data_IF_685627570553
#
_entry.id   IF_685627570553
#
_cell.length_a   1.000
_cell.length_b   1.000
_cell.length_c   1.000
_cell.angle_alpha   90.00
_cell.angle_beta   90.00
_cell.angle_gamma   90.00
#
_symmetry.space_group_name_H-M   'P 1'
#
loop_
_entity.id
_entity.type
_entity.pdbx_description
1 polymer ?
#
# COMPACT_ATOMS: atom_id res chain seq x y z
N UNK A 1 -43.75 -33.47 25.47
CA UNK A 1 -43.31 -32.93 26.69
C UNK A 1 -41.96 -32.59 26.97
N UNK A 2 -41.67 -31.40 27.71
CA UNK A 2 -42.10 -29.97 27.84
C UNK A 2 -41.16 -29.21 27.88
N UNK A 3 -41.47 -28.30 26.89
CA UNK A 3 -40.77 -26.90 26.82
C UNK A 3 -40.09 -25.94 27.98
N UNK A 4 -39.09 -25.21 27.62
CA UNK A 4 -38.70 -24.47 28.61
C UNK A 4 -37.96 -23.53 27.93
N UNK A 5 -38.41 -22.43 27.22
CA UNK A 5 -38.20 -21.06 26.30
C UNK A 5 -37.55 -20.42 28.08
N UNK A 6 -36.29 -19.64 27.91
CA UNK A 6 -35.94 -18.35 28.85
C UNK A 6 -35.86 -17.28 27.82
N UNK A 7 -36.55 -16.58 27.89
CA UNK A 7 -36.63 -15.28 26.94
C UNK A 7 -36.13 -14.37 28.79
N UNK A 8 -35.12 -13.16 28.55
CA UNK A 8 -34.79 -12.15 29.31
C UNK A 8 -34.31 -11.23 28.19
N UNK A 9 -34.96 -10.16 29.11
CA UNK A 9 -35.41 -8.39 28.30
C UNK A 9 -34.48 -7.74 28.00
N UNK A 10 -33.87 -7.21 26.64
CA UNK A 10 -33.82 -5.51 26.42
C UNK A 10 -33.37 -4.94 27.45
N UNK A 11 -32.10 -4.53 27.30
CA UNK A 11 -31.47 -2.99 28.24
C UNK A 11 -30.88 -2.42 27.01
N UNK A 12 -32.03 -1.28 26.33
CA UNK A 12 -31.90 -0.33 25.22
C UNK A 12 -31.12 0.87 26.23
N UNK A 13 -29.97 1.72 26.33
CA UNK A 13 -29.57 2.75 26.62
C UNK A 13 -29.26 3.59 25.48
N UNK A 14 -30.51 4.25 25.02
CA UNK A 14 -30.12 5.85 23.98
C UNK A 14 -29.61 6.66 24.79
N UNK A 15 -28.69 7.18 24.95
CA UNK A 15 -27.95 8.29 25.55
C UNK A 15 -27.81 9.45 24.50
N UNK A 16 -29.11 10.02 24.26
CA UNK A 16 -29.16 11.22 23.40
C UNK A 16 -28.77 12.63 24.07
N UNK A 17 -27.58 12.72 23.95
CA UNK A 17 -27.45 14.62 24.46
C UNK A 17 -27.04 15.37 22.87
N UNK A 18 -27.60 15.93 23.08
CA UNK A 18 -28.19 17.51 22.01
C UNK A 18 -26.89 18.74 22.61
N UNK A 19 -26.13 18.98 21.49
CA UNK A 19 -25.82 20.34 21.46
C UNK A 19 -25.30 21.44 20.51
N UNK A 20 -25.92 21.84 19.77
CA UNK A 20 -25.26 23.24 18.93
C UNK A 20 -24.04 24.15 19.72
N UNK A 21 -22.93 24.81 19.22
CA UNK A 21 -23.02 25.95 18.19
C UNK A 21 -21.75 26.36 17.70
N UNK A 22 -21.92 27.06 16.85
CA UNK A 22 -20.64 27.36 15.83
C UNK A 22 -20.30 28.92 16.83
N UNK A 23 -18.98 28.92 16.90
CA UNK A 23 -18.51 30.32 17.45
C UNK A 23 -17.70 31.20 15.84
N UNK A 24 -18.17 31.61 15.52
CA UNK A 24 -18.31 33.24 14.79
C UNK A 24 -17.42 34.20 15.68
N UNK A 25 -16.44 34.81 15.50
CA UNK A 25 -15.77 36.17 15.24
C UNK A 25 -14.12 36.00 15.37
N UNK A 26 -13.89 37.36 14.47
CA UNK A 26 -13.29 38.17 14.45
C UNK A 26 -12.08 38.19 13.72
N UNK A 27 -11.77 38.91 12.30
CA UNK A 27 -11.06 40.23 12.30
C UNK A 27 -9.50 40.60 12.61
N UNK A 28 -8.85 40.54 11.48
CA UNK A 28 -7.85 41.23 11.44
C UNK A 28 -7.58 42.23 10.43
N UNK A 29 -7.94 42.88 10.02
CA UNK A 29 -7.93 44.26 8.65
C UNK A 29 -6.42 44.40 9.19
N UNK A 30 -6.14 45.06 8.05
CA UNK A 30 -4.91 46.19 7.54
C UNK A 30 -4.60 45.26 6.64
N UNK A 31 -4.67 46.16 5.41
CA UNK A 31 -4.35 48.01 4.77
C UNK A 31 -3.39 48.06 3.44
N UNK A 32 -3.35 48.14 2.31
CA UNK A 32 -3.03 49.63 1.70
C UNK A 32 -2.77 48.94 0.40
N UNK A 33 -3.35 49.63 -0.55
CA UNK A 33 -3.09 49.96 -2.14
C UNK A 33 -1.80 50.67 -2.77
N UNK A 34 -1.60 50.72 -4.07
CA UNK A 34 -2.21 50.63 -5.41
C UNK A 34 -1.83 50.60 -6.43
N UNK A 35 -2.35 50.42 -7.21
CA UNK A 35 -1.50 50.31 -8.92
C UNK A 35 -0.95 51.76 -9.38
N UNK A 36 -0.31 51.39 -10.90
CA UNK A 36 -0.90 52.02 -11.25
C UNK A 36 -1.22 51.36 -13.14
N UNK A 37 -2.07 51.95 -13.96
CA UNK A 37 -2.09 51.56 -15.26
C UNK A 37 -1.24 52.32 -16.43
N UNK A 38 -0.91 51.49 -17.34
CA UNK A 38 -0.39 52.25 -18.65
C UNK A 38 -1.55 52.05 -20.00
N UNK A 39 -1.58 53.47 -20.50
CA UNK A 39 -2.62 53.62 -21.85
C UNK A 39 -1.53 52.73 -22.99
N UNK A 40 -2.34 52.70 -23.95
CA UNK A 40 -2.51 52.84 -25.18
C UNK A 40 -1.24 53.61 -26.00
N UNK A 41 -1.51 53.24 -27.23
CA UNK A 41 -0.91 53.88 -28.81
C UNK A 41 -1.01 52.58 -29.88
N UNK A 42 -1.95 53.61 -30.79
CA UNK A 42 -2.51 53.57 -31.89
C UNK A 42 -1.46 52.94 -32.87
N UNK A 43 -1.64 51.93 -33.83
CA UNK A 43 -1.00 52.81 -35.40
C UNK A 43 -2.11 52.08 -36.66
N UNK A 44 -2.38 52.95 -37.39
CA UNK A 44 -3.35 52.30 -38.36
C UNK A 44 -2.48 51.51 -39.90
N UNK A 45 -3.07 50.59 -40.41
CA UNK A 45 -3.41 51.21 -41.97
C UNK A 45 -3.80 49.52 -42.75
N UNK A 46 -4.58 49.81 -43.59
CA UNK A 46 -4.75 48.50 -44.65
C UNK A 46 -4.23 48.41 -45.70
N UNK A 47 -3.84 47.10 -46.52
CA UNK A 47 -3.75 46.81 -47.85
C UNK A 47 -4.54 45.87 -47.80
N UNK A 48 -5.09 45.70 -49.28
CA UNK A 48 -6.42 44.94 -49.74
C UNK A 48 -5.85 44.02 -50.73
N UNK A 49 -6.12 42.27 -50.84
CA UNK A 49 -5.57 41.48 -51.96
C UNK A 49 -6.25 40.27 -51.31
N UNK A 50 -7.71 39.97 -52.12
CA UNK A 50 -8.21 39.38 -53.10
C UNK A 50 -8.43 37.66 -52.24
N UNK A 51 -9.33 37.05 -52.52
CA UNK A 51 -10.15 35.73 -51.71
C UNK A 51 -8.83 34.53 -52.66
N UNK A 52 -8.74 33.47 -51.83
CA UNK A 52 -9.16 32.44 -53.08
C UNK A 52 -10.28 31.60 -51.86
N UNK A 53 -11.40 31.12 -52.38
CA UNK A 53 -12.42 29.73 -51.68
C UNK A 53 -11.04 28.59 -51.38
N UNK A 54 -11.32 28.30 -49.74
CA UNK A 54 -10.89 27.43 -49.57
C UNK A 54 -11.75 26.46 -49.15
N UNK A 55 -11.53 25.28 -50.21
CA UNK A 55 -12.47 23.85 -50.13
C UNK A 55 -13.04 23.35 -48.53
N UNK A 56 -14.43 23.23 -48.85
CA UNK A 56 -15.14 22.54 -47.61
C UNK A 56 -14.03 20.93 -47.54
N UNK A 57 -13.11 21.24 -46.25
CA UNK A 57 -12.65 20.21 -45.46
C UNK A 57 -13.90 19.41 -44.62
N UNK A 58 -14.32 17.83 -44.92
CA UNK A 58 -15.25 17.74 -43.90
C UNK A 58 -14.57 18.40 -42.55
N UNK A 59 -15.08 18.53 -41.46
CA UNK A 59 -15.23 18.95 -39.97
C UNK A 59 -14.63 17.63 -39.37
N UNK A 60 -13.70 17.54 -38.66
CA UNK A 60 -12.89 16.64 -37.76
C UNK A 60 -13.82 16.95 -36.75
N UNK A 61 -14.76 15.77 -36.13
CA UNK A 61 -15.62 15.80 -34.78
C UNK A 61 -14.65 16.05 -33.57
N UNK A 62 -14.91 17.45 -32.66
CA UNK A 62 -14.36 17.46 -31.48
C UNK A 62 -14.03 16.09 -30.50
N UNK A 63 -12.66 15.31 -31.15
CA UNK A 63 -12.81 14.46 -30.03
C UNK A 63 -12.47 14.61 -28.85
N UNK A 64 -13.40 14.30 -27.83
CA UNK A 64 -13.36 13.91 -26.52
C UNK A 64 -12.15 14.64 -25.65
N UNK A 65 -12.81 15.59 -24.80
CA UNK A 65 -11.87 16.42 -23.77
C UNK A 65 -11.58 15.23 -22.40
N UNK A 66 -11.98 14.25 -23.17
CA UNK A 66 -11.96 13.13 -21.74
C UNK A 66 -10.19 12.53 -21.72
N UNK A 67 -9.36 13.07 -22.58
CA UNK A 67 -7.95 12.72 -22.07
C UNK A 67 -6.95 13.80 -21.53
N UNK A 68 -7.89 14.45 -20.24
CA UNK A 68 -6.70 15.32 -19.46
C UNK A 68 -7.51 14.89 -18.11
N UNK A 69 -6.62 14.04 -17.51
CA UNK A 69 -6.02 13.29 -16.13
C UNK A 69 -5.74 12.02 -15.94
N UNK A 70 -4.33 11.79 -16.46
CA UNK A 70 -3.27 11.04 -15.83
C UNK A 70 -3.50 9.79 -15.44
N UNK A 71 -4.69 8.85 -16.17
CA UNK A 71 -4.65 7.80 -15.79
C UNK A 71 -5.19 7.00 -17.01
N UNK A 72 -4.53 6.22 -17.20
CA UNK A 72 -4.15 5.41 -18.34
C UNK A 72 -4.71 3.71 -18.17
N UNK A 73 -6.04 3.75 -18.60
CA UNK A 73 -6.83 2.29 -18.45
C UNK A 73 -6.47 1.26 -19.85
N UNK A 74 -6.23 0.15 -19.75
CA UNK A 74 -5.84 -1.01 -20.84
C UNK A 74 -6.18 -2.22 -20.25
N UNK A 75 -6.25 -3.23 -21.21
CA UNK A 75 -7.15 -4.76 -21.39
C UNK A 75 -5.64 -5.35 -20.57
N UNK A 76 -6.13 -6.15 -19.99
CA UNK A 76 -4.54 -7.07 -18.98
C UNK A 76 -4.85 -8.64 -20.42
N UNK A 77 -4.03 -8.50 -21.19
CA UNK A 77 -3.94 -9.68 -21.98
C UNK A 77 -3.41 -11.23 -21.05
N UNK A 78 -2.24 -11.18 -20.58
CA UNK A 78 -1.77 -11.98 -19.55
C UNK A 78 -1.30 -11.72 -18.04
N UNK A 79 -1.20 -12.84 -17.33
CA UNK A 79 -1.03 -12.56 -15.84
C UNK A 79 0.50 -13.34 -15.98
N UNK A 80 2.31 -12.92 -15.72
CA UNK A 80 3.21 -13.28 -16.18
C UNK A 80 2.88 -14.33 -14.48
N UNK A 81 3.08 -13.38 -13.74
CA UNK A 81 3.06 -13.98 -12.30
C UNK A 81 2.66 -13.28 -11.35
N UNK A 82 2.77 -13.15 -9.69
CA UNK A 82 1.72 -12.59 -8.56
C UNK A 82 1.83 -11.01 -8.96
N UNK A 83 2.85 -10.32 -9.40
CA UNK A 83 3.18 -9.36 -9.63
C UNK A 83 3.37 -8.29 -10.98
N UNK A 84 3.62 -9.25 -11.78
CA UNK A 84 4.09 -9.23 -13.55
C UNK A 84 2.48 -9.61 -14.41
N UNK A 85 2.42 -8.31 -15.19
CA UNK A 85 1.22 -8.46 -15.63
C UNK A 85 1.86 -7.85 -17.55
N UNK A 86 0.97 -8.90 -18.38
CA UNK A 86 1.16 -8.40 -20.14
C UNK A 86 -0.26 -7.10 -20.75
N UNK A 87 -0.40 -6.43 -20.79
CA UNK A 87 -1.22 -5.58 -21.33
C UNK A 87 -1.74 -5.44 -22.81
N UNK A 88 -2.32 -5.18 -23.58
CA UNK A 88 -2.75 -5.23 -25.02
C UNK A 88 -1.73 -4.08 -25.31
N UNK A 89 -0.72 -4.10 -26.37
CA UNK A 89 0.34 -4.31 -26.92
C UNK A 89 1.71 -4.56 -26.55
N UNK A 90 2.03 -5.82 -26.01
CA UNK A 90 2.79 -6.58 -25.21
C UNK A 90 3.49 -5.82 -24.35
N UNK A 91 3.58 -4.77 -23.84
CA UNK A 91 3.88 -4.47 -22.35
C UNK A 91 3.61 -5.06 -21.41
N UNK A 92 5.50 -5.18 -20.81
CA UNK A 92 4.78 -5.68 -19.53
C UNK A 92 4.97 -4.59 -18.01
N UNK A 93 4.15 -5.28 -17.31
CA UNK A 93 3.94 -4.13 -16.15
C UNK A 93 4.32 -5.49 -15.08
N UNK A 94 5.22 -4.45 -13.87
CA UNK A 94 6.22 -4.60 -12.64
C UNK A 94 5.20 -3.92 -11.59
N UNK A 95 4.52 -4.58 -11.03
CA UNK A 95 3.90 -3.66 -9.76
C UNK A 95 4.46 -3.12 -9.01
N UNK A 96 4.32 -2.07 -8.33
CA UNK A 96 5.71 -1.00 -7.87
C UNK A 96 5.14 -1.39 -6.52
N UNK A 97 6.48 -1.45 -5.36
CA UNK A 97 6.05 -1.31 -3.98
C UNK A 97 5.54 -2.91 -3.57
N UNK A 98 5.57 -4.12 -4.21
CA UNK A 98 5.37 -5.65 -3.52
C UNK A 98 6.55 -6.34 -4.21
N UNK A 99 6.41 -7.36 -4.15
CA UNK A 99 7.17 -8.68 -4.41
C UNK A 99 6.20 -10.04 -4.00
N UNK A 100 6.04 -10.52 -5.05
CA UNK A 100 5.34 -12.01 -4.48
C UNK A 100 6.20 -13.22 -4.96
N UNK A 101 6.24 -14.47 -4.22
CA UNK A 101 6.81 -15.18 -3.89
C UNK A 101 7.52 -15.68 -5.44
N UNK A 102 8.39 -15.92 -5.79
CA UNK A 102 8.60 -16.49 -7.25
C UNK A 102 8.55 -17.98 -7.34
N UNK A 103 7.82 -17.53 -9.11
CA UNK A 103 7.09 -18.87 -9.69
C UNK A 103 7.87 -19.44 -10.79
N UNK A 104 7.99 -18.30 -11.74
CA UNK A 104 8.68 -18.35 -12.91
C UNK A 104 9.87 -18.59 -13.81
N UNK A 105 11.20 -18.56 -12.67
CA UNK A 105 12.94 -18.09 -12.45
C UNK A 105 12.79 -20.04 -12.98
N UNK A 106 13.20 -20.47 -13.95
CA UNK A 106 13.70 -22.40 -13.85
C UNK A 106 14.81 -22.34 -13.11
N UNK A 107 15.62 -21.70 -12.71
CA UNK A 107 16.76 -21.64 -11.67
C UNK A 107 16.42 -21.36 -10.38
N UNK A 108 15.26 -21.56 -9.84
CA UNK A 108 14.85 -21.57 -8.25
C UNK A 108 13.81 -22.82 -8.30
N UNK A 109 13.71 -23.43 -6.94
CA UNK A 109 12.38 -23.68 -6.65
C UNK A 109 11.39 -22.34 -6.56
N UNK A 110 10.28 -23.43 -6.79
CA UNK A 110 8.68 -22.31 -6.77
C UNK A 110 8.92 -21.70 -5.22
N UNK A 111 8.99 -20.62 -5.16
CA UNK A 111 8.92 -20.56 -3.59
C UNK A 111 7.48 -20.35 -3.06
N UNK A 112 6.95 -20.85 -1.85
CA UNK A 112 5.73 -20.75 -0.96
C UNK A 112 5.16 -20.08 -1.15
N UNK A 113 3.41 -20.36 -2.03
CA UNK A 113 2.48 -19.53 -1.74
C UNK A 113 2.47 -18.53 -3.20
N UNK A 114 3.81 -18.78 -4.21
CA UNK A 114 3.88 -18.39 -5.78
C UNK A 114 2.86 -18.66 -6.29
N UNK A 115 2.32 -20.20 -6.48
CA UNK A 115 1.23 -20.09 -7.61
C UNK A 115 0.03 -20.10 -6.92
N UNK A 116 -0.37 -19.14 -5.53
CA UNK A 116 -1.63 -19.04 -4.89
C UNK A 116 -1.57 -17.40 -5.44
N UNK A 117 -0.41 -16.58 -5.07
CA UNK A 117 -0.19 -15.36 -5.34
C UNK A 117 -0.49 -15.00 -6.83
N UNK A 118 0.50 -15.85 -8.21
CA UNK A 118 -0.09 -15.71 -9.15
C UNK A 118 -1.66 -15.96 -9.81
N UNK A 119 -1.66 -16.87 -8.97
CA UNK A 119 -3.48 -17.27 -9.44
C UNK A 119 -4.48 -16.26 -9.08
N UNK A 120 -4.23 -15.62 -7.75
CA UNK A 120 -5.00 -14.94 -7.44
C UNK A 120 -4.70 -13.14 -8.39
N UNK A 121 -3.58 -13.30 -8.67
CA UNK A 121 -3.28 -12.26 -9.75
C UNK A 121 -4.31 -11.97 -10.71
N UNK A 122 -4.05 -13.81 -11.13
CA UNK A 122 -4.75 -14.01 -12.40
C UNK A 122 -6.73 -13.56 -12.25
N UNK A 123 -6.61 -14.18 -11.11
CA UNK A 123 -8.37 -13.99 -10.70
C UNK A 123 -8.67 -12.64 -10.61
N UNK A 124 -7.98 -11.78 -10.52
CA UNK A 124 -8.48 -10.45 -10.34
C UNK A 124 -8.21 -9.44 -11.83
N UNK A 125 -7.39 -9.93 -12.49
CA UNK A 125 -7.20 -8.58 -13.50
C UNK A 125 -7.51 -9.20 -14.56
N UNK A 126 -6.64 -10.61 -14.92
CA UNK A 126 -6.76 -11.27 -16.40
C UNK A 126 -8.28 -11.04 -17.17
N UNK A 127 -7.81 -10.20 -18.63
CA UNK A 127 -9.15 -10.39 -19.17
C UNK A 127 -9.98 -8.81 -18.85
N UNK A 128 -9.52 -8.45 -17.57
CA UNK A 128 -10.02 -7.30 -17.40
C UNK A 128 -9.22 -5.94 -17.94
N UNK A 129 -9.85 -4.55 -17.95
CA UNK A 129 -9.83 -3.29 -17.94
C UNK A 129 -9.40 -2.51 -16.80
N UNK A 130 -7.53 -2.43 -16.54
CA UNK A 130 -7.14 -1.71 -15.48
C UNK A 130 -6.56 -0.41 -15.51
N UNK A 131 -6.95 0.25 -14.24
CA UNK A 131 -5.87 1.70 -14.61
C UNK A 131 -4.67 1.50 -14.23
N UNK A 132 -3.46 2.32 -15.22
CA UNK A 132 -2.01 2.33 -14.16
C UNK A 132 -2.10 3.53 -13.87
N UNK A 133 -1.12 3.55 -12.83
CA UNK A 133 -1.06 5.03 -12.53
C UNK A 133 0.58 4.56 -12.06
N UNK A 134 1.51 5.16 -12.90
CA UNK A 134 2.97 6.24 -12.47
C UNK A 134 2.93 6.71 -10.97
N UNK A 135 4.78 5.81 -10.81
CA UNK A 135 5.24 7.02 -9.47
C UNK A 135 5.92 8.07 -10.49
N UNK A 136 7.19 7.83 -10.27
CA UNK A 136 8.69 8.66 -10.38
C UNK A 136 8.82 8.05 -12.13
N UNK A 137 9.63 6.57 -11.83
CA UNK A 137 10.10 5.57 -12.72
C UNK A 137 9.80 5.16 -13.95
N UNK A 138 9.70 5.49 -14.96
CA UNK A 138 8.80 4.65 -16.34
C UNK A 138 9.33 3.24 -16.29
N UNK A 139 10.66 2.76 -16.14
CA UNK A 139 10.93 1.22 -16.27
C UNK A 139 11.78 1.19 -15.36
N UNK A 140 12.01 -0.69 -15.37
CA UNK A 140 13.09 -0.90 -14.21
C UNK A 140 13.83 -1.71 -15.56
N UNK A 141 15.17 -1.93 -15.09
CA UNK A 141 16.36 -2.77 -15.82
C UNK A 141 16.08 -3.61 -16.95
N UNK A 142 14.48 -3.97 -17.19
CA UNK A 142 14.02 -5.60 -17.68
C UNK A 142 12.89 -4.97 -18.72
N UNK A 143 12.91 -3.36 -19.02
CA UNK A 143 12.27 -2.85 -19.43
C UNK A 143 10.53 -3.04 -19.43
N UNK A 144 10.27 -3.43 -17.95
CA UNK A 144 8.91 -3.69 -17.70
C UNK A 144 8.46 -1.78 -17.26
N UNK A 145 7.55 -1.73 -17.60
CA UNK A 145 6.71 -0.78 -17.07
C UNK A 145 6.72 -0.54 -15.75
N UNK A 146 7.02 0.42 -14.77
CA UNK A 146 6.82 0.14 -13.78
C UNK A 146 5.18 1.39 -13.02
N UNK A 147 4.13 0.28 -12.67
CA UNK A 147 2.94 0.73 -12.55
C UNK A 147 2.68 0.13 -11.44
N UNK A 148 1.44 1.41 -10.17
CA UNK A 148 0.21 0.62 -9.22
C UNK A 148 -0.75 0.54 -9.67
N UNK A 149 -1.52 -0.97 -10.43
CA UNK A 149 -2.65 -1.30 -10.19
C UNK A 149 -3.83 -1.47 -10.10
N UNK A 150 -5.01 -0.72 -11.10
CA UNK A 150 -6.05 -0.58 -10.12
C UNK A 150 -7.07 -0.99 -10.94
N UNK A 151 -8.26 -2.02 -10.41
CA UNK A 151 -9.51 -2.35 -11.03
C UNK A 151 -10.86 -1.96 -10.57
N UNK A 152 -11.35 -1.41 -11.40
CA UNK A 152 -12.39 -0.55 -10.73
C UNK A 152 -12.03 0.27 -9.44
N UNK A 153 -12.71 -0.18 -7.97
CA UNK A 153 -11.97 0.88 -6.95
C UNK A 153 -11.24 -0.05 -5.96
N UNK A 154 -10.57 -0.75 -6.34
CA UNK A 154 -9.67 -2.22 -5.79
C UNK A 154 -8.13 -1.70 -6.39
N UNK A 155 -7.58 -1.39 -5.01
CA UNK A 155 -5.97 -1.31 -5.54
C UNK A 155 -5.51 -2.82 -5.43
N UNK A 156 -4.81 -3.32 -6.65
CA UNK A 156 -4.58 -4.55 -6.90
C UNK A 156 -3.30 -4.80 -5.62
N UNK A 157 -2.39 -3.92 -6.09
CA UNK A 157 -0.82 -4.10 -5.13
C UNK A 157 -1.34 -3.72 -3.79
N UNK A 158 -2.16 -2.94 -2.72
CA UNK A 158 -2.62 -3.23 -1.62
C UNK A 158 -3.09 -4.50 -1.25
N UNK A 159 -4.33 -5.11 -2.13
CA UNK A 159 -5.01 -6.05 -2.01
C UNK A 159 -4.23 -7.48 -1.92
N UNK A 160 -3.27 -7.69 -2.59
CA UNK A 160 -2.36 -8.45 -2.97
C UNK A 160 -1.45 -8.78 -1.47
N UNK A 161 -0.91 -7.54 -0.66
CA UNK A 161 -0.21 -7.23 0.40
C UNK A 161 -1.31 -7.79 1.39
N UNK A 162 -2.46 -7.03 1.56
CA UNK A 162 -3.10 -7.22 2.82
C UNK A 162 -4.09 -8.13 2.79
N UNK A 163 -4.07 -9.30 2.16
CA UNK A 163 -4.03 -10.38 1.65
C UNK A 163 -3.28 -11.96 1.79
N UNK A 164 -2.14 -11.45 2.20
CA UNK A 164 -0.43 -12.42 2.28
C UNK A 164 -0.46 -13.17 1.33
N UNK A 165 -0.44 -12.59 -0.11
CA UNK A 165 0.06 -13.10 -1.57
C UNK A 165 1.44 -12.56 -1.79
N UNK A 166 1.35 -11.18 -1.06
CA UNK A 166 2.76 -10.75 -1.70
C UNK A 166 3.46 -9.68 -0.57
N UNK A 167 4.86 -9.70 -0.04
CA UNK A 167 5.38 -9.07 0.48
C UNK A 167 5.41 -7.29 -0.09
N UNK A 168 5.54 -6.52 1.41
CA UNK A 168 5.62 -5.01 0.98
C UNK A 168 7.53 -5.31 0.46
N UNK A 169 7.43 -4.14 -0.47
CA UNK A 169 8.83 -4.04 -0.78
C UNK A 169 9.27 -2.80 -1.63
N UNK A 170 9.86 -1.79 -1.20
CA UNK A 170 10.52 -0.07 -1.02
C UNK A 170 11.71 -0.54 -1.96
N UNK A 171 11.37 0.06 -3.27
CA UNK A 171 12.76 0.53 -4.10
C UNK A 171 12.23 2.15 -4.50
N UNK A 172 12.87 2.84 -3.60
CA UNK A 172 13.28 4.36 -4.15
C UNK A 172 13.93 4.53 -5.56
N UNK A 173 13.11 5.63 -6.28
CA UNK A 173 12.27 7.08 -5.49
C UNK A 173 10.64 6.15 -6.00
N UNK A 174 10.13 5.11 -5.68
CA UNK A 174 8.85 4.63 -6.05
C UNK A 174 8.35 4.41 -5.02
N UNK A 175 8.31 5.67 -4.24
CA UNK A 175 7.90 4.85 -2.92
C UNK A 175 6.03 5.95 -2.43
N UNK A 176 5.04 6.62 -3.42
CA UNK A 176 4.24 6.75 -2.93
C UNK A 176 3.11 6.01 -2.03
N UNK A 177 3.00 4.58 -2.65
CA UNK A 177 2.46 4.15 -1.61
C UNK A 177 2.82 2.94 -0.11
N UNK A 178 4.12 2.83 -0.08
CA UNK A 178 4.87 2.29 0.61
C UNK A 178 4.03 2.23 2.18
N UNK A 179 3.92 3.07 2.83
CA UNK A 179 3.27 3.16 4.03
C UNK A 179 1.84 2.45 4.09
N UNK A 180 1.38 2.35 3.40
CA UNK A 180 -0.01 1.68 3.11
C UNK A 180 0.06 0.10 3.11
N UNK A 181 1.25 -0.54 2.45
CA UNK A 181 1.90 -1.42 1.88
C UNK A 181 2.31 -2.29 3.23
N UNK A 182 2.99 -0.81 3.73
CA UNK A 182 3.77 -1.96 5.34
C UNK A 182 2.76 -2.19 6.45
N UNK A 183 1.72 -1.26 6.18
CA UNK A 183 0.63 -1.52 7.15
C UNK A 183 -0.48 -2.75 6.75
N UNK A 184 -0.61 -3.03 5.22
CA UNK A 184 -1.56 -3.59 4.81
C UNK A 184 -0.47 -5.27 5.10
N UNK A 185 0.55 -5.64 5.24
CA UNK A 185 1.44 -6.71 5.47
C UNK A 185 1.87 -6.68 6.78
N UNK A 186 1.31 -5.71 7.57
CA UNK A 186 1.02 -5.96 9.04
C UNK A 186 0.12 -6.35 9.44
N UNK A 187 -1.28 -6.00 9.10
CA UNK A 187 -2.34 -6.69 8.84
C UNK A 187 -2.50 -8.30 8.65
N UNK A 188 -1.73 -8.49 6.94
CA UNK A 188 -1.86 -9.73 6.89
C UNK A 188 -1.30 -10.93 7.70
N UNK A 189 -0.17 -10.32 8.41
CA UNK A 189 1.04 -11.03 9.27
C UNK A 189 -0.21 -11.25 10.67
N UNK A 190 -0.18 -10.28 10.91
CA UNK A 190 -1.75 -10.25 12.98
C UNK A 190 -2.51 -11.11 12.42
N UNK A 191 -3.45 -11.06 11.50
CA UNK A 191 -4.54 -11.86 11.07
C UNK A 191 -3.86 -13.60 10.48
N UNK A 192 -2.86 -13.66 10.26
CA UNK A 192 -1.99 -15.11 9.53
C UNK A 192 -2.72 -15.29 8.14
N UNK A 193 -2.89 -14.09 7.27
CA UNK A 193 -3.73 -14.44 5.94
C UNK A 193 -2.29 -14.95 5.03
N UNK A 194 -2.78 -16.15 4.01
CA UNK A 194 -1.83 -16.37 2.34
C UNK A 194 -0.36 -16.53 3.57
N UNK A 195 0.43 -16.19 2.84
CA UNK A 195 1.40 -16.89 2.92
C UNK A 195 2.25 -16.75 4.36
N UNK A 196 1.76 -15.79 5.35
CA UNK A 196 1.31 -15.59 6.75
C UNK A 196 0.72 -17.18 7.75
N UNK A 197 0.06 -17.73 6.70
CA UNK A 197 -0.59 -19.02 7.53
C UNK A 197 0.22 -19.97 7.22
N UNK A 198 0.34 -20.02 5.56
CA UNK A 198 1.07 -21.31 5.04
C UNK A 198 2.17 -21.72 5.13
N UNK A 199 3.13 -20.60 4.37
CA UNK A 199 4.48 -20.47 5.18
C UNK A 199 5.65 -20.56 6.11
N UNK A 200 5.02 -20.24 7.03
CA UNK A 200 5.11 -20.08 8.48
C UNK A 200 5.36 -22.07 8.67
N UNK A 201 6.52 -22.18 9.10
CA UNK A 201 7.06 -23.28 9.08
C UNK A 201 6.67 -23.89 9.85
N UNK A 202 5.06 -24.85 10.35
CA UNK A 202 4.57 -25.79 11.13
C UNK A 202 5.37 -26.47 11.45
N UNK A 203 6.39 -26.32 12.23
CA UNK A 203 6.75 -27.06 13.83
C UNK A 203 5.36 -27.54 14.45
N UNK A 204 4.64 -28.35 13.89
CA UNK A 204 3.28 -29.32 14.62
C UNK A 204 4.23 -29.83 15.46
N UNK A 205 4.77 -29.14 16.38
CA UNK A 205 4.57 -30.79 17.81
C UNK A 205 3.97 -29.84 18.55
N UNK A 206 2.79 -30.19 18.59
CA UNK A 206 1.28 -29.59 20.11
C UNK A 206 2.16 -30.22 20.99
N UNK A 207 3.32 -29.79 21.54
CA UNK A 207 3.92 -30.30 22.89
C UNK A 207 3.51 -29.11 23.81
N UNK A 208 3.07 -29.10 24.88
CA UNK A 208 3.25 -27.63 25.86
C UNK A 208 4.38 -27.18 26.17
N UNK A 209 4.97 -26.10 25.45
CA UNK A 209 6.27 -26.07 25.07
C UNK A 209 6.33 -24.88 26.93
N UNK A 210 6.32 -25.61 28.15
CA UNK A 210 6.95 -25.06 29.36
C UNK A 210 7.98 -24.46 29.40
N UNK A 211 8.34 -23.65 30.09
CA UNK A 211 9.51 -22.68 30.09
C UNK A 211 10.56 -23.19 30.22
N UNK A 212 11.95 -23.02 29.34
CA UNK A 212 12.94 -23.01 29.63
C UNK A 212 14.34 -22.21 28.96
N UNK A 213 14.51 -21.41 29.56
CA UNK A 213 15.95 -20.69 29.03
C UNK A 213 17.03 -20.02 28.46
N UNK A 214 17.13 -19.05 28.11
CA UNK A 214 17.80 -18.63 27.00
C UNK A 214 19.41 -19.16 26.42
N UNK A 215 20.35 -19.16 25.50
CA UNK A 215 21.39 -19.43 25.19
C UNK A 215 22.04 -18.13 25.44
N UNK A 216 22.91 -18.04 26.38
CA UNK A 216 24.15 -17.65 26.69
C UNK A 216 24.68 -16.60 25.19
N UNK A 217 24.82 -15.43 25.18
CA UNK A 217 25.30 -14.04 24.45
C UNK A 217 26.98 -14.07 24.01
N UNK A 218 27.25 -15.20 23.31
CA UNK A 218 28.95 -14.91 22.88
C UNK A 218 29.11 -14.71 21.14
N UNK A 219 28.98 -13.56 20.52
CA UNK A 219 29.27 -13.03 18.93
C UNK A 219 28.16 -12.49 18.68
N UNK A 220 27.64 -11.58 18.46
CA UNK A 220 26.74 -10.59 17.20
C UNK A 220 26.21 -9.23 18.57
N UNK A 221 26.31 -8.26 17.25
CA UNK A 221 25.93 -7.42 17.72
C UNK A 221 24.21 -7.24 18.65
N UNK A 222 24.03 -7.57 19.72
CA UNK A 222 22.85 -7.95 19.99
C UNK A 222 22.81 -6.13 20.96
N UNK A 223 21.45 -5.91 21.57
CA UNK A 223 21.16 -4.54 22.03
C UNK A 223 21.44 -5.01 24.07
N UNK A 224 21.80 -4.15 24.50
CA UNK A 224 21.71 -4.74 26.19
C UNK A 224 20.53 -4.20 26.42
N UNK A 225 19.44 -3.74 26.15
CA UNK A 225 18.26 -3.52 26.16
C UNK A 225 17.10 -4.67 26.64
N UNK A 226 17.79 -5.69 25.72
CA UNK A 226 17.24 -6.96 25.71
C UNK A 226 18.67 -8.25 26.30
N UNK A 227 18.81 -8.25 27.65
CA UNK A 227 19.53 -9.43 27.94
C UNK A 227 19.13 -10.88 27.88
N UNK A 228 17.86 -11.16 27.17
CA UNK A 228 17.59 -12.52 27.16
C UNK A 228 17.41 -13.20 26.15
N UNK A 229 17.40 -12.48 24.68
CA UNK A 229 17.14 -12.34 23.37
C UNK A 229 18.43 -11.68 22.77
N UNK A 230 18.65 -11.90 21.72
CA UNK A 230 19.58 -11.33 20.77
C UNK A 230 18.58 -10.29 19.60
N UNK A 231 18.45 -9.18 19.91
CA UNK A 231 17.77 -8.40 19.22
C UNK A 231 18.78 -6.56 18.86
N UNK A 232 19.27 -6.70 17.62
CA UNK A 232 19.96 -5.37 16.78
C UNK A 232 19.36 -4.42 17.64
N UNK A 233 20.83 -3.42 17.59
CA UNK A 233 20.42 -1.90 18.11
C UNK A 233 19.33 -1.32 17.02
N UNK A 234 18.74 -0.22 17.30
CA UNK A 234 17.72 0.66 16.73
C UNK A 234 18.89 1.76 15.89
N UNK A 235 18.94 1.67 14.78
CA UNK A 235 18.10 2.18 13.18
C UNK A 235 18.50 0.49 12.68
N UNK A 236 17.44 -0.20 12.48
CA UNK A 236 15.72 0.10 12.29
C UNK A 236 15.28 -0.41 13.14
N UNK A 237 14.06 0.73 13.38
CA UNK A 237 13.25 0.39 14.53
C UNK A 237 12.42 -1.32 14.34
N UNK A 238 12.26 -2.06 14.88
CA UNK A 238 11.62 -3.29 14.85
C UNK A 238 10.32 -3.64 15.96
N UNK A 239 9.36 -3.47 15.22
CA UNK A 239 8.29 -4.25 16.50
C UNK A 239 8.39 -5.39 16.94
N UNK A 240 7.60 -5.63 17.77
CA UNK A 240 7.01 -6.95 18.19
C UNK A 240 6.67 -8.12 17.19
N UNK A 241 6.27 -7.94 15.81
CA UNK A 241 5.84 -8.79 14.95
C UNK A 241 6.79 -8.88 13.99
N UNK A 242 7.83 -7.98 14.31
CA UNK A 242 9.33 -8.03 13.42
C UNK A 242 10.39 -9.25 13.74
N UNK A 243 9.98 -9.81 15.05
CA UNK A 243 10.76 -10.28 15.87
C UNK A 243 10.06 -11.49 16.01
N UNK A 244 10.93 -12.44 16.33
CA UNK A 244 10.44 -14.03 16.71
C UNK A 244 9.75 -14.59 18.51
N UNK A 245 10.80 -13.52 19.38
CA UNK A 245 10.82 -13.65 20.50
C UNK A 245 9.46 -12.75 21.30
N UNK A 246 8.97 -13.58 22.04
CA UNK A 246 7.98 -12.85 22.88
C UNK A 246 8.11 -12.72 24.35
N UNK A 247 7.14 -12.33 24.94
CA UNK A 247 7.17 -11.90 26.68
C UNK A 247 9.12 -12.22 27.46
N UNK A 248 10.03 -11.68 26.47
CA UNK A 248 11.59 -11.54 26.98
C UNK A 248 11.91 -10.29 28.11
N UNK A 249 12.96 -10.39 28.49
CA UNK A 249 13.21 -8.83 29.34
C UNK A 249 13.58 -8.03 28.94
N UNK A 250 13.02 -6.86 29.49
CA UNK A 250 13.08 -5.38 28.28
C UNK A 250 13.66 -4.21 29.98
N UNK A 251 14.83 -3.98 29.55
CA UNK A 251 15.51 -2.76 30.21
C UNK A 251 15.42 -1.67 29.84
N UNK A 252 15.14 -0.78 30.76
CA UNK A 252 15.42 0.84 30.30
C UNK A 252 16.35 1.53 30.02
N UNK A 253 16.75 1.90 28.75
CA UNK A 253 16.05 2.24 27.45
C UNK A 253 15.20 1.41 27.12
N UNK A 254 14.14 1.64 26.66
CA UNK A 254 13.74 0.51 25.24
C UNK A 254 13.69 1.37 23.99
N UNK A 255 14.85 1.22 23.25
CA UNK A 255 14.94 1.71 22.05
C UNK A 255 13.95 0.90 21.12
N UNK A 256 13.40 -0.29 20.83
CA UNK A 256 12.33 -0.36 19.75
C UNK A 256 10.55 -0.39 20.64
N UNK A 257 10.97 -0.19 22.19
CA UNK A 257 9.78 0.24 22.37
C UNK A 257 8.57 -1.02 22.67
N UNK A 258 9.25 -2.39 22.60
CA UNK A 258 8.50 -3.72 22.65
C UNK A 258 8.04 -3.43 24.23
N UNK A 259 8.11 -2.96 25.29
CA UNK A 259 7.63 -2.87 26.35
C UNK A 259 6.43 -1.58 26.90
N UNK A 260 5.52 -1.83 26.46
CA UNK A 260 4.53 -0.43 26.14
C UNK A 260 3.97 -0.06 27.19
N UNK A 261 3.61 -1.44 28.28
CA UNK A 261 2.87 -0.62 29.11
C UNK A 261 4.12 -0.78 30.34
N UNK A 262 5.55 -0.76 30.43
CA UNK A 262 6.63 -0.51 31.34
C UNK A 262 6.65 -1.59 32.38
N UNK A 263 6.37 -2.94 32.25
CA UNK A 263 6.32 -4.08 33.44
C UNK A 263 7.44 -4.62 33.17
N UNK A 264 8.86 -4.37 32.24
CA UNK A 264 9.81 -5.21 31.68
C UNK A 264 9.69 -6.47 30.96
N UNK A 265 8.79 -6.83 30.63
CA UNK A 265 8.49 -8.06 29.70
C UNK A 265 8.19 -7.42 28.64
N UNK A 266 8.73 -7.49 27.21
CA UNK A 266 8.42 -7.17 25.99
C UNK A 266 7.59 -7.91 25.43
N UNK A 267 6.89 -7.97 24.37
CA UNK A 267 6.01 -8.55 23.34
C UNK A 267 4.90 -9.38 23.94
N UNK A 268 3.92 -8.93 24.75
CA UNK A 268 3.30 -9.86 25.62
C UNK A 268 2.20 -10.04 25.19
N UNK A 269 1.69 -9.36 23.86
CA UNK A 269 1.05 -9.55 22.65
C UNK A 269 0.97 -10.70 21.52
#
# INVERSE_FOLDING_TARGET
MRLKNFITPLLISVLLLTGCSPTTSTETEQTVSPFPSVNEGENSSSQDITSPTPSVTPAQSPQSISQVLGAQTTMVTAVIDGDTIEIEGGQRIRYIGINTPETVDPRKPVECFGREASSKNKELVAGKSVRLEKDISETDKYRRLLRYVFIGNVFVNDYLVRQGYAYASSYPPDVKYQNQFNQAEREAKTNSRGLWSACSSTSTTNTPQTATTPPSTNGSNCDPSYPTVCIPPSPPDLDCPDITYRRFKVLPPDPHRFDGDHDGVGCES
#
